data_IF_951013091247
#
_entry.id   IF_951013091247
#
_cell.length_a   1.000
_cell.length_b   1.000
_cell.length_c   1.000
_cell.angle_alpha   90.00
_cell.angle_beta   90.00
_cell.angle_gamma   90.00
#
_symmetry.space_group_name_H-M   'P 1'
#
loop_
_entity.id
_entity.type
_entity.pdbx_description
1 polymer ?
#
# COMPACT_ATOMS: atom_id res chain seq x y z
N UNK A 1 20.01 9.10 10.99
CA UNK A 1 19.07 8.93 11.75
C UNK A 1 17.63 7.95 11.62
N UNK A 2 17.45 7.23 12.57
CA UNK A 2 16.13 6.52 12.99
C UNK A 2 14.69 7.19 12.48
N UNK A 3 14.57 6.24 11.37
CA UNK A 3 12.99 7.02 11.18
C UNK A 3 12.03 6.38 11.88
N UNK A 4 10.85 7.53 12.40
CA UNK A 4 9.80 6.64 13.49
C UNK A 4 9.18 6.03 12.63
N UNK A 5 8.95 4.81 13.56
CA UNK A 5 8.14 4.04 12.93
C UNK A 5 6.44 4.28 11.93
N UNK A 6 6.18 4.74 12.93
CA UNK A 6 4.42 5.68 12.93
C UNK A 6 4.77 6.69 11.69
N UNK A 7 5.39 7.27 11.50
CA UNK A 7 6.04 7.67 9.75
C UNK A 7 6.42 7.20 8.99
N UNK A 8 6.92 6.14 9.39
CA UNK A 8 7.45 5.03 8.07
C UNK A 8 6.04 4.18 7.17
N UNK A 9 4.91 3.96 8.29
CA UNK A 9 3.86 3.58 8.41
C UNK A 9 3.15 4.58 7.66
N UNK A 10 2.73 5.55 8.03
CA UNK A 10 1.95 6.97 7.12
C UNK A 10 2.60 7.04 6.11
N UNK A 11 4.25 7.13 5.27
CA UNK A 11 4.78 7.42 3.81
C UNK A 11 4.38 5.93 2.94
N UNK A 12 4.08 4.76 3.78
CA UNK A 12 3.96 3.27 2.98
C UNK A 12 2.81 3.55 2.40
N UNK A 13 1.77 3.30 3.50
CA UNK A 13 0.12 3.78 3.18
C UNK A 13 -0.30 5.11 2.73
N UNK A 14 0.51 6.47 2.22
CA UNK A 14 0.62 7.54 1.48
C UNK A 14 0.91 7.54 0.11
N UNK A 15 2.31 6.77 0.24
CA UNK A 15 2.91 6.16 -1.33
C UNK A 15 2.58 5.15 -1.73
N UNK A 16 1.60 3.93 -1.39
CA UNK A 16 0.80 2.74 -1.82
C UNK A 16 -0.50 3.23 -2.45
N UNK A 17 -1.09 4.10 -2.21
CA UNK A 17 -1.93 5.37 -2.27
C UNK A 17 -1.97 6.02 -4.17
N UNK A 18 -1.00 6.63 -3.30
CA UNK A 18 -0.82 7.93 -4.45
C UNK A 18 -0.16 7.89 -5.57
N UNK A 19 1.18 7.28 -5.43
CA UNK A 19 1.79 7.17 -6.29
C UNK A 19 0.53 5.73 -7.77
N UNK A 20 0.08 4.37 -7.52
CA UNK A 20 -0.32 3.48 -8.41
C UNK A 20 -1.87 4.56 -8.74
N UNK A 21 -1.95 5.67 -8.18
CA UNK A 21 -3.37 6.24 -8.29
C UNK A 21 -2.83 7.19 -9.30
N UNK A 22 -1.86 7.74 -9.13
CA UNK A 22 -1.00 9.04 -10.23
C UNK A 22 -0.81 8.35 -11.12
N UNK A 23 -0.06 6.88 -11.67
CA UNK A 23 0.21 6.27 -12.54
C UNK A 23 -0.89 5.60 -13.33
N UNK A 24 -2.44 5.22 -12.59
CA UNK A 24 -3.72 5.23 -12.99
C UNK A 24 -4.18 6.16 -13.83
N UNK A 25 -4.11 7.48 -13.28
CA UNK A 25 -4.42 8.23 -13.82
C UNK A 25 -4.19 9.11 -15.33
N UNK A 26 -2.38 8.77 -15.19
CA UNK A 26 -1.39 8.98 -16.70
C UNK A 26 -1.63 8.23 -17.45
N UNK A 27 -2.21 6.93 -17.09
CA UNK A 27 -2.41 5.47 -18.03
C UNK A 27 -3.51 6.19 -18.55
N UNK A 28 -4.61 6.56 -17.84
CA UNK A 28 -6.25 6.53 -18.31
C UNK A 28 -6.24 7.27 -19.12
N UNK A 29 -5.49 8.66 -18.93
CA UNK A 29 -5.55 9.96 -19.33
C UNK A 29 -4.96 9.79 -21.14
N UNK A 30 -4.25 9.14 -21.07
CA UNK A 30 -3.50 8.11 -22.37
C UNK A 30 -4.33 7.52 -22.91
N UNK A 31 -5.49 6.97 -22.96
CA UNK A 31 -7.05 5.48 -23.31
C UNK A 31 -5.97 3.81 -22.96
N UNK A 32 -5.32 4.32 -22.15
CA UNK A 32 -4.95 2.68 -22.06
C UNK A 32 -5.80 2.67 -20.30
N UNK A 33 -6.98 2.74 -20.00
CA UNK A 33 -7.52 2.57 -19.12
C UNK A 33 -7.67 1.50 -18.40
N UNK A 34 -7.90 0.11 -18.59
CA UNK A 34 -7.31 -1.52 -18.16
C UNK A 34 -5.79 -1.40 -17.75
N UNK A 35 -4.79 -0.68 -17.94
CA UNK A 35 -3.45 -0.75 -17.81
C UNK A 35 -3.61 -0.41 -16.91
N UNK A 36 -4.26 1.18 -16.46
CA UNK A 36 -4.19 2.30 -15.58
C UNK A 36 -4.61 1.51 -14.28
N UNK A 37 -5.82 0.84 -14.43
CA UNK A 37 -6.49 -0.14 -13.46
C UNK A 37 -6.05 -1.42 -13.10
N UNK A 38 -4.66 -2.18 -13.93
CA UNK A 38 -3.65 -2.90 -13.13
C UNK A 38 -3.12 -2.35 -12.78
N UNK A 39 -2.37 -1.46 -13.20
CA UNK A 39 -0.92 -0.65 -12.36
C UNK A 39 -1.85 -0.54 -10.93
N UNK A 40 -3.16 0.23 -10.86
CA UNK A 40 -3.33 0.80 -9.88
C UNK A 40 -3.92 -0.49 -8.56
N UNK A 41 -3.99 -1.65 -9.09
CA UNK A 41 -4.61 -2.41 -7.90
C UNK A 41 -3.26 -3.38 -7.59
N UNK A 42 -2.48 -3.25 -8.51
CA UNK A 42 -1.03 -4.13 -8.24
C UNK A 42 -0.30 -3.29 -7.52
N UNK A 43 -0.20 -1.90 -7.19
CA UNK A 43 0.01 -1.33 -6.37
C UNK A 43 -0.51 -0.80 -5.04
N UNK A 44 -1.39 -0.89 -4.98
CA UNK A 44 -2.62 -1.47 -3.82
C UNK A 44 -1.97 -2.50 -3.37
N UNK A 45 -2.51 -3.78 -3.72
CA UNK A 45 -1.56 -5.20 -3.23
C UNK A 45 -0.74 -5.28 -2.99
N UNK A 46 0.45 -4.59 -3.61
CA UNK A 46 1.75 -4.70 -3.12
C UNK A 46 1.64 -3.78 -1.96
N UNK A 47 1.11 -2.72 -1.45
CA UNK A 47 1.46 -1.75 -0.12
C UNK A 47 0.44 -2.72 0.37
N UNK A 48 -0.72 -3.56 0.93
CA UNK A 48 -1.60 -3.83 1.56
C UNK A 48 -0.32 -5.15 1.92
N UNK A 49 0.46 -5.94 1.30
CA UNK A 49 0.75 -6.89 1.90
C UNK A 49 2.42 -6.68 2.33
N UNK A 50 3.23 -5.20 2.05
CA UNK A 50 3.83 -4.78 2.72
C UNK A 50 3.58 -4.66 3.89
N UNK A 51 2.71 -3.45 4.40
CA UNK A 51 1.93 -3.20 5.69
C UNK A 51 1.90 -4.91 6.33
N UNK A 52 1.16 -5.76 5.99
CA UNK A 52 0.54 -7.14 6.64
C UNK A 52 2.18 -7.77 6.80
N UNK A 53 3.31 -7.60 6.13
CA UNK A 53 4.20 -8.62 6.19
C UNK A 53 5.19 -7.62 7.56
N UNK A 54 5.28 -6.52 7.59
CA UNK A 54 5.89 -6.01 8.27
C UNK A 54 5.11 -5.57 9.37
N UNK A 55 4.30 -4.85 9.71
CA UNK A 55 3.02 -4.48 11.17
C UNK A 55 2.57 -5.64 11.68
N UNK A 56 1.53 -6.48 10.39
CA UNK A 56 0.37 -6.96 10.97
C UNK A 56 1.44 -8.59 11.48
N UNK A 57 1.72 -9.42 10.10
CA UNK A 57 2.23 -10.44 10.55
C UNK A 57 3.22 -10.68 12.19
N UNK A 58 4.24 -9.84 12.79
CA UNK A 58 4.31 -10.04 14.00
C UNK A 58 3.71 -9.91 14.67
N UNK A 59 2.69 -9.41 14.95
CA UNK A 59 1.58 -8.86 16.24
C UNK A 59 1.08 -10.54 16.31
N UNK A 60 1.28 -10.82 17.98
CA UNK A 60 0.49 -11.80 18.43
C UNK A 60 -0.63 -11.63 18.57
N UNK A 61 -1.81 -11.80 17.83
CA UNK A 61 -3.17 -11.80 17.63
C UNK A 61 -3.45 -13.27 18.68
N UNK A 62 -3.64 -12.86 19.65
CA UNK A 62 -4.52 -14.28 20.41
C UNK A 62 -5.39 -13.05 21.27
N UNK A 63 -6.51 -14.23 21.09
CA UNK A 63 -7.60 -13.70 22.12
C UNK A 63 -7.71 -14.08 23.27
N UNK A 64 -8.92 -12.98 23.94
CA UNK A 64 -8.87 -12.99 25.47
C UNK A 64 -8.46 -14.21 26.58
N UNK A 65 -8.25 -15.17 27.19
CA UNK A 65 -7.87 -16.44 28.16
C UNK A 65 -8.90 -15.90 28.74
N UNK A 66 -9.54 -16.73 28.50
CA UNK A 66 -10.69 -16.92 29.35
C UNK A 66 -10.40 -17.02 30.70
#
# INVERSE_FOLDING_TARGET
MTVDERVLLGVVLAAGVVVPGVADYALSTAGFDTAGMIVWAVGYLTMALLVWYRWIRPLDLSGPAG
#
